data_IF_027615563137
#
_entry.id   IF_027615563137
#
_cell.length_a   1.000
_cell.length_b   1.000
_cell.length_c   1.000
_cell.angle_alpha   90.00
_cell.angle_beta   90.00
_cell.angle_gamma   90.00
#
_symmetry.space_group_name_H-M   'P 1'
#
loop_
_entity.id
_entity.type
_entity.pdbx_description
1 polymer ?
#
# COMPACT_ATOMS: atom_id res chain seq x y z
N UNK A 1 47.19 21.87 -105.85
CA UNK A 1 46.06 22.57 -105.60
C UNK A 1 44.93 22.05 -105.72
N UNK A 2 44.25 21.52 -104.23
CA UNK A 2 43.44 20.57 -104.08
C UNK A 2 41.86 20.90 -104.61
N UNK A 3 40.98 20.45 -104.62
CA UNK A 3 41.15 19.15 -105.17
C UNK A 3 39.28 18.94 -105.51
N UNK A 4 39.36 19.22 -106.62
CA UNK A 4 38.02 19.00 -107.85
C UNK A 4 38.12 17.49 -108.49
N UNK A 5 37.08 17.11 -107.52
CA UNK A 5 36.73 15.53 -108.31
C UNK A 5 37.66 14.15 -107.40
N UNK A 6 37.54 14.08 -106.47
CA UNK A 6 36.81 12.37 -106.22
C UNK A 6 35.96 11.71 -106.89
N UNK A 7 36.59 10.79 -107.57
CA UNK A 7 35.23 10.00 -108.15
C UNK A 7 34.77 9.18 -107.09
N UNK A 8 33.12 9.17 -107.26
CA UNK A 8 32.34 8.39 -106.32
C UNK A 8 32.82 6.78 -106.49
N UNK A 9 33.99 6.28 -106.12
CA UNK A 9 34.23 4.71 -106.71
C UNK A 9 34.19 3.98 -105.84
N UNK A 10 33.44 4.41 -105.05
CA UNK A 10 32.63 3.03 -103.57
C UNK A 10 31.80 3.25 -102.81
N UNK A 11 31.07 4.23 -103.52
CA UNK A 11 30.07 4.65 -102.57
C UNK A 11 28.57 4.03 -103.00
N UNK A 12 28.07 4.02 -101.20
CA UNK A 12 26.73 2.64 -101.47
C UNK A 12 25.54 3.90 -101.85
N UNK A 13 24.45 3.40 -101.88
CA UNK A 13 22.71 3.84 -101.85
C UNK A 13 22.83 4.86 -101.37
N UNK A 14 23.55 4.72 -100.15
CA UNK A 14 24.02 5.59 -98.53
C UNK A 14 24.05 7.23 -98.78
N UNK A 15 25.35 6.85 -99.53
CA UNK A 15 26.26 8.11 -99.88
C UNK A 15 25.40 9.34 -100.76
N UNK A 16 24.65 8.29 -101.47
CA UNK A 16 23.76 9.01 -102.35
C UNK A 16 22.42 9.52 -101.62
N UNK A 17 22.02 8.80 -100.82
CA UNK A 17 20.44 9.29 -99.93
C UNK A 17 21.32 10.46 -98.74
N UNK A 18 22.34 10.39 -98.70
CA UNK A 18 22.95 11.23 -97.72
C UNK A 18 23.22 12.60 -98.20
N UNK A 19 24.17 12.57 -99.42
CA UNK A 19 24.08 13.72 -100.81
C UNK A 19 22.98 14.19 -100.76
N UNK A 20 21.62 14.15 -101.02
CA UNK A 20 20.39 14.14 -101.13
C UNK A 20 19.65 15.44 -99.76
N UNK A 21 19.99 14.38 -99.01
CA UNK A 21 19.92 14.87 -97.17
C UNK A 21 20.20 16.50 -96.95
N UNK A 22 21.74 16.23 -97.42
CA UNK A 22 22.22 17.41 -97.29
C UNK A 22 22.12 18.51 -98.08
N UNK A 23 21.53 18.46 -99.09
CA UNK A 23 21.57 19.94 -99.99
C UNK A 23 19.83 20.16 -99.77
N UNK A 24 20.63 21.05 -99.02
CA UNK A 24 19.49 22.71 -98.69
C UNK A 24 19.73 23.48 -99.59
N UNK A 25 19.77 23.56 -101.27
CA UNK A 25 19.09 23.98 -102.20
C UNK A 25 17.99 23.02 -102.90
N UNK A 26 16.68 23.82 -103.14
CA UNK A 26 15.70 23.65 -104.05
C UNK A 26 15.86 23.56 -105.14
N UNK A 27 16.93 22.03 -105.58
CA UNK A 27 17.29 21.36 -106.91
C UNK A 27 16.56 20.65 -107.23
N UNK A 28 15.52 20.88 -108.17
CA UNK A 28 15.42 20.19 -109.81
C UNK A 28 15.05 18.31 -109.37
N UNK A 29 14.18 17.83 -109.08
CA UNK A 29 14.04 16.33 -109.30
C UNK A 29 15.13 15.94 -110.47
N UNK A 30 15.11 16.56 -111.24
CA UNK A 30 16.15 16.37 -112.96
C UNK A 30 17.94 16.07 -112.50
N UNK A 31 18.11 16.99 -110.75
CA UNK A 31 19.45 16.92 -110.21
C UNK A 31 19.08 15.28 -110.10
N UNK A 32 18.72 15.08 -108.66
CA UNK A 32 18.33 13.67 -108.16
C UNK A 32 18.72 12.67 -108.86
N UNK A 33 17.73 12.67 -110.31
CA UNK A 33 17.62 11.57 -111.30
C UNK A 33 19.40 11.08 -111.63
N UNK A 34 19.89 12.19 -111.92
CA UNK A 34 21.09 12.11 -112.18
C UNK A 34 22.05 11.57 -111.37
N UNK A 35 21.69 12.15 -110.24
CA UNK A 35 22.70 11.28 -108.99
C UNK A 35 22.41 10.01 -108.82
N UNK A 36 21.02 9.10 -109.03
CA UNK A 36 20.63 7.94 -108.83
C UNK A 36 21.19 7.20 -110.37
N UNK A 37 21.14 7.94 -111.33
CA UNK A 37 21.11 7.18 -112.86
C UNK A 37 22.86 6.71 -112.49
N UNK A 38 23.79 8.31 -112.29
CA UNK A 38 24.91 7.48 -112.24
C UNK A 38 25.22 6.63 -111.38
N UNK A 39 24.61 6.27 -110.10
CA UNK A 39 24.80 4.97 -109.65
C UNK A 39 24.44 3.76 -110.19
N UNK A 40 23.11 3.61 -110.50
CA UNK A 40 22.60 2.73 -111.26
C UNK A 40 23.47 2.35 -112.58
N UNK A 41 23.91 3.30 -113.65
CA UNK A 41 24.74 3.05 -114.40
C UNK A 41 26.06 2.14 -114.49
N UNK A 42 26.49 2.62 -112.30
CA UNK A 42 27.53 2.21 -111.65
C UNK A 42 27.60 0.59 -111.43
N UNK A 43 26.60 0.57 -110.29
CA UNK A 43 26.76 -0.65 -109.52
C UNK A 43 24.86 -0.54 -110.49
N UNK A 44 24.87 -2.58 -110.46
CA UNK A 44 23.61 -2.68 -110.95
C UNK A 44 22.36 -3.18 -110.19
N UNK A 45 22.27 -2.62 -108.38
CA UNK A 45 21.35 -2.94 -107.48
C UNK A 45 22.17 -2.01 -106.27
N UNK A 46 21.12 -1.76 -105.61
CA UNK A 46 20.93 -1.02 -103.90
C UNK A 46 20.92 -1.95 -102.95
N UNK A 47 21.99 -2.03 -101.92
CA UNK A 47 21.69 -3.05 -101.04
C UNK A 47 20.74 -2.48 -99.90
N UNK A 48 19.63 -3.25 -99.44
CA UNK A 48 18.60 -2.81 -98.56
C UNK A 48 19.23 -2.45 -97.61
N UNK A 49 20.30 -2.78 -96.26
CA UNK A 49 21.49 -2.40 -95.77
C UNK A 49 22.30 -1.05 -95.48
N UNK A 50 22.24 -0.94 -96.88
CA UNK A 50 22.65 0.68 -96.83
C UNK A 50 21.46 1.79 -96.93
N UNK A 51 20.38 1.08 -97.31
CA UNK A 51 19.17 1.88 -97.05
C UNK A 51 18.25 1.94 -95.10
N UNK A 52 18.46 0.82 -94.72
CA UNK A 52 18.32 0.91 -93.25
C UNK A 52 19.22 1.84 -92.65
N UNK A 53 20.51 1.67 -93.04
CA UNK A 53 21.28 2.60 -92.29
C UNK A 53 21.57 3.98 -92.56
N UNK A 54 21.30 4.29 -93.63
CA UNK A 54 20.86 5.65 -93.93
C UNK A 54 19.21 6.24 -93.17
N UNK A 55 18.88 4.97 -92.95
CA UNK A 55 17.17 5.44 -92.42
C UNK A 55 17.32 5.63 -91.39
N UNK A 56 18.01 4.67 -90.02
CA UNK A 56 18.45 4.59 -88.86
C UNK A 56 18.93 5.67 -88.23
N UNK A 57 20.31 5.84 -88.61
CA UNK A 57 21.47 7.22 -88.26
C UNK A 57 21.03 8.81 -88.65
N UNK A 58 19.66 8.75 -89.75
CA UNK A 58 19.20 9.89 -89.88
C UNK A 58 18.13 10.45 -89.61
N UNK A 59 17.36 9.10 -88.67
CA UNK A 59 16.06 9.45 -88.01
C UNK A 59 15.85 10.01 -86.94
N UNK A 60 17.06 10.49 -86.26
CA UNK A 60 16.82 11.52 -85.09
C UNK A 60 17.08 13.09 -85.45
N UNK A 61 16.40 13.69 -85.15
CA UNK A 61 17.05 14.95 -84.90
C UNK A 61 17.25 15.60 -85.93
N UNK A 62 16.35 16.10 -87.29
CA UNK A 62 16.59 17.15 -88.23
C UNK A 62 15.05 18.04 -88.43
N UNK A 63 15.57 19.05 -89.03
CA UNK A 63 14.31 19.91 -89.26
C UNK A 63 13.78 19.68 -90.49
N UNK A 64 12.38 19.74 -90.08
CA UNK A 64 11.75 19.44 -91.16
C UNK A 64 11.84 19.14 -92.72
N UNK A 65 12.44 20.58 -93.51
CA UNK A 65 13.06 20.29 -94.78
C UNK A 65 14.83 19.43 -94.68
N UNK A 66 15.31 18.89 -94.00
CA UNK A 66 16.58 18.13 -93.78
C UNK A 66 15.97 16.31 -93.81
N UNK A 67 14.83 16.28 -93.17
CA UNK A 67 14.12 14.72 -92.40
C UNK A 67 14.65 13.82 -94.15
N UNK A 68 14.81 12.67 -92.94
CA UNK A 68 14.53 10.73 -94.27
C UNK A 68 13.23 11.25 -95.02
N UNK A 69 12.39 12.00 -94.87
CA UNK A 69 11.18 12.18 -95.36
C UNK A 69 11.07 13.09 -96.07
N UNK A 70 12.03 14.30 -96.39
CA UNK A 70 12.14 14.92 -97.40
C UNK A 70 12.56 13.98 -98.25
N UNK A 71 13.83 13.48 -98.22
CA UNK A 71 14.34 12.60 -99.43
C UNK A 71 13.48 11.47 -100.06
N UNK A 72 12.61 11.15 -98.79
CA UNK A 72 11.49 9.67 -99.41
C UNK A 72 10.80 10.75 -100.64
N UNK A 73 10.11 11.53 -100.06
CA UNK A 73 9.56 12.32 -100.82
C UNK A 73 9.85 13.05 -102.20
N UNK A 74 10.89 13.44 -101.97
CA UNK A 74 11.54 13.98 -103.71
C UNK A 74 11.80 12.69 -104.26
N UNK A 75 12.58 11.90 -103.85
CA UNK A 75 12.58 10.40 -105.05
C UNK A 75 10.93 9.79 -105.19
N UNK A 76 10.21 9.74 -104.27
CA UNK A 76 8.44 9.50 -104.45
C UNK A 76 8.08 10.67 -105.46
N UNK A 77 8.21 11.76 -106.02
CA UNK A 77 7.63 12.40 -107.01
C UNK A 77 8.63 12.48 -108.47
N UNK A 78 9.81 12.05 -108.48
CA UNK A 78 10.50 11.19 -109.49
C UNK A 78 9.45 10.08 -109.77
N UNK A 79 9.11 9.25 -109.05
CA UNK A 79 8.50 7.56 -109.00
C UNK A 79 7.11 8.26 -109.95
N UNK A 80 6.51 9.46 -109.42
CA UNK A 80 5.36 9.69 -110.26
C UNK A 80 5.25 10.23 -111.17
N UNK A 81 6.29 10.67 -111.76
CA UNK A 81 6.10 11.69 -112.90
C UNK A 81 6.49 10.92 -114.58
N UNK A 82 5.35 10.73 -114.92
CA UNK A 82 6.32 9.62 -115.85
C UNK A 82 6.54 10.42 -117.03
N UNK A 83 6.91 11.35 -117.11
CA UNK A 83 7.40 13.18 -117.86
C UNK A 83 9.30 12.11 -118.58
N UNK A 84 9.65 11.97 -117.30
CA UNK A 84 11.14 11.83 -117.31
C UNK A 84 11.50 10.34 -117.83
N UNK A 85 11.24 9.59 -118.49
CA UNK A 85 11.95 8.40 -118.80
C UNK A 85 11.10 7.92 -120.04
N UNK A 86 11.89 7.79 -121.39
CA UNK A 86 12.26 7.04 -121.94
C UNK A 86 12.71 5.69 -122.55
N UNK A 87 12.07 5.13 -123.23
CA UNK A 87 12.40 3.31 -123.58
C UNK A 87 13.80 2.74 -122.81
N UNK A 88 15.12 3.25 -123.15
CA UNK A 88 16.18 2.78 -122.22
C UNK A 88 15.88 3.36 -120.80
N UNK A 89 14.70 4.23 -120.40
CA UNK A 89 14.95 4.45 -119.12
C UNK A 89 13.89 3.57 -118.22
N UNK A 90 13.16 2.77 -118.76
CA UNK A 90 12.40 1.85 -118.07
C UNK A 90 13.27 1.22 -116.81
N UNK A 91 14.17 0.57 -117.19
CA UNK A 91 15.01 -0.41 -116.75
C UNK A 91 14.88 0.30 -115.23
N UNK A 92 15.88 1.92 -115.14
CA UNK A 92 16.16 2.88 -114.50
C UNK A 92 15.06 3.19 -113.36
N UNK A 93 13.48 3.15 -114.28
CA UNK A 93 12.96 3.73 -113.52
C UNK A 93 12.59 2.22 -112.49
N UNK A 94 12.24 0.93 -112.66
CA UNK A 94 11.78 -0.02 -112.08
C UNK A 94 13.26 -0.43 -110.90
N UNK A 95 14.16 0.06 -111.20
CA UNK A 95 15.19 0.63 -109.80
C UNK A 95 15.16 1.56 -108.49
N UNK A 96 14.69 2.91 -109.37
CA UNK A 96 14.30 3.85 -108.81
C UNK A 96 13.06 3.75 -107.98
N UNK A 97 12.18 3.18 -108.70
CA UNK A 97 10.80 2.74 -107.81
C UNK A 97 10.91 1.64 -106.69
N UNK A 98 11.99 0.30 -106.91
CA UNK A 98 12.22 -0.36 -106.25
C UNK A 98 12.82 0.19 -104.81
N UNK A 99 13.92 0.85 -105.00
CA UNK A 99 14.94 1.86 -104.22
C UNK A 99 13.19 3.23 -103.09
N UNK A 100 12.69 3.65 -103.98
CA UNK A 100 11.56 3.80 -103.25
C UNK A 100 10.54 3.22 -102.25
N UNK A 101 10.18 2.24 -103.16
CA UNK A 101 9.24 0.96 -102.33
C UNK A 101 10.08 0.55 -101.01
N UNK A 102 11.33 0.07 -101.01
CA UNK A 102 12.17 0.02 -99.97
C UNK A 102 12.69 1.04 -99.21
N UNK A 103 12.42 2.70 -99.71
CA UNK A 103 12.79 3.52 -98.21
C UNK A 103 11.42 3.97 -97.43
N UNK A 104 10.82 3.60 -98.46
CA UNK A 104 8.88 3.05 -97.72
C UNK A 104 9.06 2.52 -96.57
N UNK A 105 9.27 1.14 -97.42
CA UNK A 105 9.02 -0.07 -96.39
C UNK A 105 9.59 0.31 -94.87
N UNK A 106 11.24 0.41 -95.02
CA UNK A 106 11.83 0.91 -93.75
C UNK A 106 11.70 2.06 -93.00
N UNK A 107 10.73 2.99 -93.59
CA UNK A 107 10.68 4.39 -92.64
C UNK A 107 8.99 3.35 -91.71
N UNK A 108 7.96 2.83 -92.58
CA UNK A 108 7.28 2.03 -91.77
C UNK A 108 7.25 1.32 -90.23
N UNK A 109 8.67 0.46 -90.80
CA UNK A 109 9.94 -0.59 -90.29
C UNK A 109 9.66 0.12 -88.79
N UNK A 110 10.50 1.71 -89.52
CA UNK A 110 10.98 2.77 -87.67
C UNK A 110 10.27 3.08 -87.12
N UNK A 111 9.05 3.70 -87.23
CA UNK A 111 7.63 4.37 -87.03
C UNK A 111 7.43 3.08 -86.05
N UNK A 112 7.03 1.59 -86.27
CA UNK A 112 6.56 0.87 -85.38
C UNK A 112 7.68 0.59 -84.18
N UNK A 113 8.63 0.58 -84.64
CA UNK A 113 9.84 0.56 -83.67
C UNK A 113 9.58 1.80 -82.30
N UNK A 114 10.01 2.93 -82.87
CA UNK A 114 9.37 4.06 -81.97
C UNK A 114 8.52 4.18 -81.27
N UNK A 115 7.27 3.56 -81.83
CA UNK A 115 5.86 3.40 -81.14
C UNK A 115 6.03 2.30 -80.52
N UNK A 116 6.87 1.55 -80.69
CA UNK A 116 6.89 0.16 -79.17
C UNK A 116 7.87 0.92 -78.16
N UNK A 117 9.07 1.56 -78.46
CA UNK A 117 9.84 2.09 -77.86
C UNK A 117 9.09 3.14 -76.66
N UNK A 118 8.24 4.42 -77.19
CA UNK A 118 7.50 5.19 -76.42
C UNK A 118 6.64 4.70 -75.85
N UNK A 119 5.85 3.29 -76.41
CA UNK A 119 5.11 2.67 -75.44
C UNK A 119 5.92 2.04 -73.95
N UNK A 120 6.99 1.65 -74.65
CA UNK A 120 7.82 1.43 -73.56
C UNK A 120 8.79 1.86 -72.72
N UNK A 121 9.13 2.76 -73.09
CA UNK A 121 9.42 4.03 -71.81
C UNK A 121 8.14 4.36 -71.03
N UNK A 122 7.07 4.91 -72.15
CA UNK A 122 6.06 5.16 -70.57
C UNK A 122 5.68 3.85 -69.68
N UNK A 123 6.08 2.57 -69.79
CA UNK A 123 5.30 1.54 -69.32
C UNK A 123 6.65 1.46 -67.70
N UNK A 124 8.00 1.67 -68.40
CA UNK A 124 9.16 1.69 -67.38
C UNK A 124 8.92 2.91 -66.46
N UNK A 125 8.36 4.59 -66.64
CA UNK A 125 8.50 5.45 -66.00
C UNK A 125 6.95 5.17 -65.24
N UNK A 126 6.08 4.34 -64.99
CA UNK A 126 4.87 4.08 -64.75
C UNK A 126 5.42 2.81 -63.18
N UNK A 127 6.22 2.04 -63.71
CA UNK A 127 6.69 0.89 -63.08
C UNK A 127 7.95 1.58 -62.01
N UNK A 128 8.55 2.82 -62.50
CA UNK A 128 9.54 3.46 -61.73
C UNK A 128 8.75 3.92 -60.66
N UNK A 129 7.93 4.96 -60.99
CA UNK A 129 7.04 5.71 -60.24
C UNK A 129 5.88 4.91 -58.84
N UNK A 130 5.63 3.85 -59.49
CA UNK A 130 5.21 2.95 -58.13
C UNK A 130 6.23 2.12 -57.41
N UNK A 131 7.40 1.88 -57.97
CA UNK A 131 8.39 1.03 -57.19
C UNK A 131 8.71 2.49 -56.25
N UNK A 132 8.89 3.51 -56.72
CA UNK A 132 9.30 4.61 -56.01
C UNK A 132 8.01 4.83 -54.45
N UNK A 133 6.76 5.21 -54.93
CA UNK A 133 5.79 5.09 -53.83
C UNK A 133 5.95 3.88 -53.02
N UNK A 134 6.26 2.82 -53.52
CA UNK A 134 5.96 1.69 -52.24
C UNK A 134 7.25 1.61 -51.50
N UNK A 135 8.45 2.42 -52.16
CA UNK A 135 9.66 2.65 -50.79
C UNK A 135 9.33 3.31 -49.92
N UNK A 136 8.38 4.51 -50.38
CA UNK A 136 8.13 5.47 -49.57
C UNK A 136 7.40 4.95 -48.34
N UNK A 137 6.35 4.13 -48.45
CA UNK A 137 5.11 3.90 -47.77
C UNK A 137 6.14 2.99 -46.79
N UNK A 138 7.34 1.72 -47.40
CA UNK A 138 8.50 0.95 -46.38
C UNK A 138 8.69 1.98 -45.73
N UNK A 139 9.56 3.13 -45.93
CA UNK A 139 10.28 3.70 -44.76
C UNK A 139 9.14 4.63 -43.64
N UNK A 140 8.19 4.62 -44.54
CA UNK A 140 6.75 5.66 -43.23
C UNK A 140 6.53 3.98 -42.41
N UNK A 141 6.22 2.93 -43.00
CA UNK A 141 5.95 1.71 -41.92
C UNK A 141 7.04 1.37 -40.90
N UNK A 142 8.44 1.67 -41.69
CA UNK A 142 9.48 1.78 -40.29
C UNK A 142 9.90 2.37 -39.21
N UNK A 143 9.14 3.86 -39.87
CA UNK A 143 9.00 5.00 -38.71
C UNK A 143 8.28 4.68 -37.43
N UNK A 144 7.01 4.19 -38.25
CA UNK A 144 6.03 3.41 -36.81
C UNK A 144 6.10 2.24 -35.91
N UNK A 145 6.86 1.47 -36.91
CA UNK A 145 7.61 0.53 -36.01
C UNK A 145 8.31 0.62 -35.07
N UNK A 146 9.52 1.97 -35.21
CA UNK A 146 10.46 1.96 -34.11
C UNK A 146 9.85 3.32 -32.81
N UNK A 147 8.37 3.71 -33.41
CA UNK A 147 7.58 4.56 -32.48
C UNK A 147 6.86 3.26 -31.60
N UNK A 148 6.74 2.24 -32.23
CA UNK A 148 5.25 1.29 -31.54
C UNK A 148 6.54 0.27 -30.55
N UNK A 149 8.14 -0.03 -31.16
CA UNK A 149 9.03 -0.62 -30.25
C UNK A 149 9.08 0.14 -28.93
N UNK A 150 9.36 1.73 -28.98
CA UNK A 150 9.46 2.61 -27.55
C UNK A 150 8.91 2.81 -26.86
N UNK A 151 7.64 2.42 -27.23
CA UNK A 151 6.35 2.35 -26.50
C UNK A 151 6.13 1.07 -25.92
N UNK A 152 6.06 0.20 -26.03
CA UNK A 152 6.86 -1.18 -26.06
C UNK A 152 7.32 -1.13 -24.57
N UNK A 153 9.05 -0.46 -25.25
CA UNK A 153 10.03 -0.67 -23.81
C UNK A 153 9.45 0.50 -22.99
N UNK A 154 8.80 1.13 -23.13
CA UNK A 154 8.18 2.45 -22.14
C UNK A 154 7.37 1.33 -21.19
N UNK A 155 6.11 0.90 -21.75
CA UNK A 155 5.23 -0.19 -21.03
C UNK A 155 5.49 -1.05 -20.28
N UNK A 156 7.00 -1.62 -20.61
CA UNK A 156 8.07 -2.78 -20.02
C UNK A 156 8.49 -2.39 -18.45
N UNK A 157 8.63 -1.02 -18.45
CA UNK A 157 9.27 -0.02 -17.63
C UNK A 157 8.07 -0.19 -16.32
N UNK A 158 6.93 0.49 -17.28
CA UNK A 158 6.04 0.58 -16.18
C UNK A 158 5.53 -0.45 -14.86
N UNK A 159 4.94 -1.91 -16.18
CA UNK A 159 5.15 -2.98 -15.25
C UNK A 159 6.26 -3.83 -14.70
N UNK A 160 7.43 -3.38 -15.12
CA UNK A 160 8.33 -3.62 -13.54
C UNK A 160 7.99 -2.92 -12.70
N UNK A 161 7.94 -1.45 -12.92
CA UNK A 161 7.83 -0.73 -11.30
C UNK A 161 6.42 -1.25 -10.49
N UNK A 162 5.57 -1.66 -11.98
CA UNK A 162 4.23 -2.00 -10.91
C UNK A 162 4.43 -3.51 -10.10
N UNK A 163 5.37 -4.32 -10.61
CA UNK A 163 6.02 -5.19 -9.65
C UNK A 163 6.46 -5.25 -8.75
N UNK A 164 7.31 -4.01 -8.41
CA UNK A 164 7.82 -3.73 -7.20
C UNK A 164 7.00 -3.39 -6.28
N UNK A 165 5.90 -2.79 -6.32
CA UNK A 165 4.77 -1.84 -5.57
C UNK A 165 4.28 -3.46 -5.14
N UNK A 166 3.65 -4.55 -6.38
CA UNK A 166 3.11 -5.64 -5.44
C UNK A 166 3.69 -6.25 -4.42
N UNK A 167 5.54 -6.25 -4.42
CA UNK A 167 6.15 -6.87 -3.62
C UNK A 167 5.78 -6.12 -2.05
N UNK A 168 6.10 -4.65 -2.27
CA UNK A 168 5.91 -3.81 -1.15
C UNK A 168 4.45 -3.63 -0.46
N UNK A 169 3.46 -4.38 -1.33
CA UNK A 169 1.72 -4.92 -0.68
C UNK A 169 2.04 -5.88 -0.34
N UNK A 170 2.53 -6.90 -0.49
CA UNK A 170 3.12 -8.37 0.04
C UNK A 170 3.78 -7.86 1.24
N UNK A 171 4.70 -7.05 1.52
CA UNK A 171 5.36 -7.09 3.16
C UNK A 171 4.25 -6.00 4.02
N UNK A 172 3.31 -4.84 3.32
CA UNK A 172 2.46 -4.48 4.09
C UNK A 172 1.58 -5.53 4.88
N UNK A 173 1.12 -6.60 3.98
CA UNK A 173 -0.16 -7.31 4.50
C UNK A 173 0.75 -7.94 5.47
N UNK A 174 2.24 -8.07 5.62
CA UNK A 174 3.13 -9.47 6.81
C UNK A 174 2.75 -8.62 7.82
N UNK A 175 2.80 -7.22 8.08
CA UNK A 175 2.79 -6.60 8.78
C UNK A 175 1.53 -5.89 9.36
N UNK A 176 0.34 -6.07 8.47
CA UNK A 176 -1.24 -5.88 8.99
C UNK A 176 -1.10 -7.52 10.36
N UNK A 177 -1.08 -8.71 9.38
CA UNK A 177 -0.99 -9.57 10.34
C UNK A 177 -0.39 -10.06 11.23
N UNK A 178 0.68 -9.00 11.61
CA UNK A 178 2.01 -8.94 12.57
C UNK A 178 1.21 -7.88 13.74
N UNK A 179 0.47 -6.95 13.21
CA UNK A 179 -0.33 -5.84 13.74
C UNK A 179 -1.60 -6.43 14.44
N UNK A 180 -2.38 -7.49 13.93
CA UNK A 180 -3.34 -7.68 14.88
C UNK A 180 -3.19 -9.21 15.62
N UNK A 181 -1.78 -9.79 15.95
CA UNK A 181 -1.90 -10.49 16.61
C UNK A 181 -1.37 -9.56 18.01
N UNK A 182 -0.51 -8.42 18.02
CA UNK A 182 -0.32 -7.78 19.03
C UNK A 182 -1.48 -7.12 19.36
N UNK A 183 -2.50 -6.93 18.39
CA UNK A 183 -3.70 -6.24 19.00
C UNK A 183 -4.42 -7.20 19.91
N UNK A 184 -4.21 -8.81 19.39
CA UNK A 184 -4.93 -9.46 20.37
C UNK A 184 -4.19 -9.35 21.88
N UNK A 185 -2.54 -9.26 21.82
CA UNK A 185 -1.89 -9.35 22.64
C UNK A 185 -2.15 -8.45 23.80
N UNK A 186 -2.24 -7.32 23.13
CA UNK A 186 -2.30 -6.04 23.90
C UNK A 186 -3.87 -5.70 24.45
N UNK A 187 -4.80 -6.29 23.83
CA UNK A 187 -6.16 -6.34 24.72
C UNK A 187 -6.19 -7.50 25.71
N UNK A 188 -5.85 -8.87 25.66
CA UNK A 188 -5.27 -9.22 26.86
C UNK A 188 -4.40 -8.97 27.92
N UNK A 189 -4.25 -8.13 27.96
CA UNK A 189 -2.97 -7.55 28.74
C UNK A 189 -3.60 -6.33 29.45
N UNK A 190 -4.86 -5.59 29.14
CA UNK A 190 -5.94 -4.67 28.99
C UNK A 190 -6.33 -5.06 29.99
N UNK A 191 -7.12 -6.40 29.89
CA UNK A 191 -8.07 -7.29 30.39
C UNK A 191 -7.38 -7.51 32.25
N UNK A 192 -6.47 -8.35 31.84
CA UNK A 192 -5.22 -8.74 33.19
C UNK A 192 -5.38 -7.26 33.90
N UNK A 193 -4.87 -6.37 33.18
CA UNK A 193 -4.98 -4.83 34.52
C UNK A 193 -6.00 -4.35 34.81
N UNK A 194 -6.79 -4.58 34.32
CA UNK A 194 -8.15 -4.02 35.09
C UNK A 194 -8.71 -4.88 35.49
N UNK A 195 -8.52 -6.21 35.74
CA UNK A 195 -8.59 -7.55 36.89
C UNK A 195 -7.82 -7.17 37.72
N UNK A 196 -6.49 -6.50 38.00
CA UNK A 196 -5.57 -6.11 38.90
C UNK A 196 -6.07 -4.94 39.65
N UNK A 197 -6.75 -3.90 38.67
CA UNK A 197 -7.22 -2.35 38.85
C UNK A 197 -9.01 -2.79 40.28
N UNK A 198 -9.37 -3.58 39.84
CA UNK A 198 -10.14 -4.35 40.73
C UNK A 198 -10.40 -5.21 41.87
N UNK A 199 -8.90 -5.44 41.80
CA UNK A 199 -8.48 -6.42 42.98
C UNK A 199 -7.65 -5.34 43.80
N UNK A 200 -7.05 -4.73 43.45
CA UNK A 200 -6.22 -3.30 44.08
C UNK A 200 -7.40 -2.10 44.74
N UNK A 201 -8.57 -1.82 44.00
CA UNK A 201 -9.69 -1.25 44.79
C UNK A 201 -10.07 -1.79 45.84
N UNK A 202 -10.38 -2.85 45.66
CA UNK A 202 -11.15 -4.12 46.35
C UNK A 202 -10.62 -4.01 47.79
N UNK A 203 -8.91 -4.17 47.68
CA UNK A 203 -7.99 -4.09 48.98
C UNK A 203 -7.93 -2.51 50.01
N UNK A 204 -7.93 -2.08 48.79
CA UNK A 204 -7.94 -0.37 49.38
C UNK A 204 -9.30 -0.02 50.11
N UNK A 205 -10.64 -0.81 49.32
CA UNK A 205 -11.89 -0.40 50.41
C UNK A 205 -11.52 -1.14 51.86
N UNK A 206 -10.91 -2.41 51.90
CA UNK A 206 -10.54 -3.21 52.90
C UNK A 206 -10.04 -2.16 53.94
N UNK A 207 -9.12 -1.97 53.28
CA UNK A 207 -7.80 -1.07 54.22
C UNK A 207 -8.63 0.23 54.92
N UNK A 208 -9.40 0.84 54.35
CA UNK A 208 -10.27 2.15 54.49
C UNK A 208 -11.01 2.07 55.67
N UNK A 209 -11.48 0.41 55.75
CA UNK A 209 -12.61 -0.10 56.41
C UNK A 209 -11.85 -0.45 57.83
N UNK A 210 -10.66 -0.95 57.38
CA UNK A 210 -10.18 -1.15 59.04
C UNK A 210 -9.16 -0.16 59.45
N UNK A 211 -8.44 0.78 58.74
CA UNK A 211 -8.20 1.92 59.16
C UNK A 211 -9.11 2.85 59.96
N UNK A 212 -10.43 2.78 59.43
CA UNK A 212 -11.63 3.77 60.08
C UNK A 212 -12.37 3.08 61.60
N UNK A 213 -11.96 1.61 61.23
CA UNK A 213 -12.46 1.19 62.61
C UNK A 213 -11.28 1.17 63.54
N UNK A 214 -9.98 1.42 63.11
CA UNK A 214 -8.59 1.60 63.94
C UNK A 214 -8.69 2.89 64.74
N UNK A 215 -9.27 3.95 64.00
CA UNK A 215 -9.37 5.21 64.46
C UNK A 215 -10.44 5.31 65.63
N UNK A 216 -11.56 4.31 65.23
CA UNK A 216 -12.80 4.72 66.26
C UNK A 216 -12.76 3.65 67.66
N UNK A 217 -11.67 2.79 67.57
CA UNK A 217 -11.28 1.97 68.87
C UNK A 217 -10.50 2.72 69.45
N UNK A 218 -9.34 3.75 69.17
CA UNK A 218 -9.05 4.87 69.77
C UNK A 218 -9.46 5.65 70.54
N UNK A 219 -10.57 6.21 70.02
CA UNK A 219 -11.15 7.01 70.38
C UNK A 219 -12.67 6.50 71.27
N UNK A 220 -12.72 5.49 71.54
CA UNK A 220 -13.55 4.80 72.13
C UNK A 220 -12.30 4.60 73.36
N UNK A 221 -11.45 4.11 73.51
CA UNK A 221 -10.25 3.80 74.73
C UNK A 221 -10.05 5.30 75.56
N UNK A 222 -9.59 6.75 74.80
CA UNK A 222 -9.55 7.05 75.21
C UNK A 222 -10.46 8.17 75.96
N UNK A 223 -11.66 8.27 75.24
CA UNK A 223 -12.80 8.61 76.04
C UNK A 223 -13.30 7.69 76.98
N UNK A 224 -13.38 6.77 77.18
CA UNK A 224 -13.00 5.73 78.45
C UNK A 224 -11.82 6.15 80.06
N UNK A 225 -10.90 6.51 79.14
CA UNK A 225 -9.57 6.71 79.74
C UNK A 225 -10.17 7.90 81.05
N UNK A 226 -10.37 8.63 79.69
CA UNK A 226 -10.49 10.45 80.77
C UNK A 226 -12.30 9.95 81.01
N UNK A 227 -13.23 9.41 80.94
CA UNK A 227 -13.82 9.24 82.05
C UNK A 227 -13.67 8.64 83.79
N UNK A 228 -12.89 8.00 83.54
CA UNK A 228 -12.56 6.96 84.74
C UNK A 228 -11.32 7.63 85.25
N UNK A 229 -10.54 8.45 84.94
CA UNK A 229 -9.76 9.27 85.53
C UNK A 229 -10.23 10.52 86.15
N UNK A 230 -11.54 10.88 85.29
CA UNK A 230 -12.23 12.13 86.24
C UNK A 230 -12.98 11.17 87.48
N UNK A 231 -13.64 10.39 87.37
CA UNK A 231 -14.20 9.59 88.57
C UNK A 231 -13.56 9.06 89.66
N UNK A 232 -11.79 8.27 89.32
CA UNK A 232 -10.90 8.64 90.48
C UNK A 232 -11.08 9.25 91.17
N UNK A 233 -10.73 10.82 90.23
CA UNK A 233 -10.17 11.91 90.95
C UNK A 233 -11.66 12.25 92.25
N UNK A 234 -12.92 12.15 91.61
CA UNK A 234 -13.71 12.26 92.75
C UNK A 234 -13.42 11.50 93.85
N UNK A 235 -13.40 10.08 93.45
CA UNK A 235 -13.13 8.82 94.82
C UNK A 235 -12.03 9.77 95.71
N UNK A 236 -11.06 10.19 95.06
CA UNK A 236 -9.89 10.67 96.19
C UNK A 236 -10.23 11.93 96.59
N UNK A 237 -11.12 12.60 96.28
CA UNK A 237 -11.53 13.81 97.09
C UNK A 237 -12.16 13.69 98.25
N UNK A 238 -12.85 12.49 98.15
CA UNK A 238 -13.84 11.66 99.12
C UNK A 238 -13.59 11.09 100.09
N UNK A 239 -11.71 10.68 100.23
CA UNK A 239 -11.28 10.04 100.81
C UNK A 239 -11.14 10.03 102.66
N UNK A 240 -11.47 11.65 102.79
CA UNK A 240 -10.94 12.06 104.24
C UNK A 240 -12.17 12.01 104.91
N UNK A 241 -13.36 12.11 104.57
CA UNK A 241 -14.24 12.40 105.12
C UNK A 241 -15.45 11.15 105.42
N UNK A 242 -15.12 10.16 104.78
CA UNK A 242 -15.86 8.87 104.25
C UNK A 242 -15.09 7.69 105.25
N UNK A 243 -15.87 6.26 105.57
CA UNK A 243 -15.41 5.50 106.56
C UNK A 243 -14.34 4.47 105.33
N UNK A 244 -13.73 3.75 105.75
CA UNK A 244 -12.31 3.08 104.54
C UNK A 244 -13.14 1.87 104.31
N UNK A 245 -14.13 1.48 105.06
CA UNK A 245 -14.89 0.38 104.44
C UNK A 245 -16.03 0.28 103.50
N UNK A 246 -16.87 2.31 103.60
CA UNK A 246 -17.92 2.25 102.45
C UNK A 246 -16.75 3.35 101.25
N UNK A 247 -15.78 3.26 101.19
CA UNK A 247 -14.50 4.27 99.48
C UNK A 247 -14.23 3.21 99.54
N UNK A 248 -14.47 2.29 100.02
CA UNK A 248 -13.26 0.46 99.27
C UNK A 248 -14.55 0.09 98.67
N UNK A 249 -15.42 -0.21 99.24
CA UNK A 249 -17.18 -0.61 98.59
C UNK A 249 -17.11 -0.03 97.48
N UNK A 250 -17.46 1.47 97.15
CA UNK A 250 -17.19 2.41 96.40
C UNK A 250 -16.77 2.26 95.29
N UNK A 251 -15.04 1.85 95.17
CA UNK A 251 -14.35 2.37 94.49
C UNK A 251 -14.47 0.53 93.46
N UNK A 252 -14.60 -0.41 94.40
CA UNK A 252 -14.89 -1.38 93.71
C UNK A 252 -16.21 -1.69 92.46
N UNK A 253 -17.44 -0.93 93.32
CA UNK A 253 -18.22 -0.69 92.73
C UNK A 253 -18.34 -0.45 91.43
N UNK A 254 -17.78 0.97 91.30
CA UNK A 254 -17.45 2.12 90.39
C UNK A 254 -16.10 0.98 89.13
N UNK A 255 -15.13 0.49 89.69
CA UNK A 255 -14.19 -0.17 88.77
C UNK A 255 -14.72 -1.75 88.24
N UNK A 256 -15.81 -2.06 88.46
CA UNK A 256 -16.88 -3.15 88.18
C UNK A 256 -17.24 -2.62 87.07
N UNK A 257 -18.02 -1.56 87.39
CA UNK A 257 -18.65 -1.37 86.23
C UNK A 257 -17.96 -0.65 85.06
N UNK A 258 -16.87 -0.09 85.55
CA UNK A 258 -16.22 0.64 84.36
C UNK A 258 -15.05 -1.04 83.79
N UNK A 259 -14.86 -1.44 84.62
CA UNK A 259 -14.42 -3.00 83.87
C UNK A 259 -15.37 -3.73 82.96
N UNK A 260 -16.24 -4.00 83.00
CA UNK A 260 -17.27 -4.36 82.45
C UNK A 260 -17.88 -3.80 81.14
N UNK A 261 -17.69 -2.00 81.01
CA UNK A 261 -18.06 -1.50 80.05
C UNK A 261 -17.16 -1.08 78.79
N UNK A 262 -15.58 -1.44 79.64
CA UNK A 262 -14.59 -1.40 78.55
C UNK A 262 -14.56 -2.98 78.02
N UNK A 263 -14.73 -4.04 78.88
CA UNK A 263 -15.01 -4.92 78.22
C UNK A 263 -15.54 -5.46 76.99
N UNK A 264 -16.91 -5.09 77.56
CA UNK A 264 -18.38 -4.72 75.69
C UNK A 264 -17.54 -4.20 75.27
N UNK A 265 -17.33 -2.87 75.61
CA UNK A 265 -16.74 -2.17 73.89
C UNK A 265 -15.20 -2.77 73.21
N UNK A 266 -14.36 -3.65 74.02
CA UNK A 266 -13.52 -4.35 73.53
C UNK A 266 -14.24 -5.80 72.52
N UNK A 267 -15.31 -6.27 73.09
CA UNK A 267 -15.92 -7.04 72.51
C UNK A 267 -16.73 -6.21 71.32
N UNK A 268 -17.47 -5.57 71.39
CA UNK A 268 -17.76 -4.63 70.09
C UNK A 268 -16.99 -4.34 69.21
N UNK A 269 -15.61 -3.88 69.47
CA UNK A 269 -14.60 -3.47 68.52
C UNK A 269 -14.09 -4.98 67.53
N UNK A 270 -14.13 -6.06 68.30
CA UNK A 270 -13.42 -7.00 68.04
C UNK A 270 -14.31 -7.67 66.70
N UNK A 271 -15.91 -7.61 66.98
CA UNK A 271 -16.54 -7.65 65.95
C UNK A 271 -17.13 -7.11 64.77
N UNK A 272 -16.64 -5.79 64.88
CA UNK A 272 -16.20 -4.82 63.93
C UNK A 272 -15.04 -5.10 62.76
N UNK A 273 -14.32 -5.64 63.54
CA UNK A 273 -12.88 -6.16 62.62
C UNK A 273 -13.17 -7.54 62.28
N UNK A 274 -13.97 -8.31 62.87
CA UNK A 274 -14.42 -9.28 62.20
C UNK A 274 -13.52 -10.10 62.54
N UNK A 275 -12.70 -10.38 63.75
CA UNK A 275 -12.14 -10.97 64.61
C UNK A 275 -12.57 -11.09 66.24
N UNK A 276 -12.79 -12.68 66.31
CA UNK A 276 -13.05 -13.10 67.66
C UNK A 276 -12.24 -12.65 68.90
N UNK A 277 -12.58 -11.66 69.65
CA UNK A 277 -11.81 -11.99 71.25
C UNK A 277 -11.94 -12.87 72.02
N UNK A 278 -12.95 -13.48 71.36
CA UNK A 278 -13.00 -15.22 72.30
C UNK A 278 -12.29 -15.59 72.27
N UNK A 279 -11.55 -16.00 73.03
CA UNK A 279 -10.57 -17.13 73.50
C UNK A 279 -11.24 -18.28 73.02
N UNK A 280 -10.71 -18.93 71.70
CA UNK A 280 -11.20 -20.00 71.00
C UNK A 280 -10.23 -20.79 71.71
N UNK A 281 -9.77 -21.07 72.84
CA UNK A 281 -8.51 -21.36 73.32
C UNK A 281 -9.07 -23.27 73.36
N UNK A 282 -9.42 -23.88 72.18
CA UNK A 282 -8.59 -25.64 72.14
C UNK A 282 -9.49 -26.18 72.11
N UNK A 283 -9.62 -25.91 70.59
CA UNK A 283 -10.68 -27.37 70.21
C UNK A 283 -9.94 -27.53 68.65
N UNK A 284 -8.39 -28.35 68.63
CA UNK A 284 -8.19 -28.54 67.46
C UNK A 284 -7.75 -29.82 66.90
N UNK A 285 -8.63 -30.86 68.00
CA UNK A 285 -8.29 -32.37 67.85
C UNK A 285 -9.82 -32.30 67.98
N UNK A 286 -10.34 -33.86 67.05
CA UNK A 286 -11.54 -34.30 66.33
C UNK A 286 -11.62 -34.82 68.12
N UNK A 287 -11.40 -35.01 69.55
CA UNK A 287 -11.81 -35.39 70.71
C UNK A 287 -12.31 -34.30 71.40
N UNK A 288 -12.96 -32.93 71.23
CA UNK A 288 -13.23 -32.18 72.09
C UNK A 288 -14.63 -32.65 72.63
N UNK A 289 -14.34 -33.46 73.72
CA UNK A 289 -15.72 -33.96 74.84
C UNK A 289 -16.06 -32.71 75.34
N UNK A 290 -16.47 -31.57 74.86
CA UNK A 290 -17.59 -30.83 75.91
C UNK A 290 -19.00 -31.83 75.65
N UNK A 291 -19.46 -32.79 76.46
CA UNK A 291 -20.36 -33.51 76.58
C UNK A 291 -21.51 -32.62 77.26
N UNK A 292 -22.84 -32.66 76.77
CA UNK A 292 -23.59 -31.78 77.00
C UNK A 292 -23.87 -31.27 78.41
N UNK A 293 -23.51 -32.29 79.38
CA UNK A 293 -23.37 -31.76 80.59
C UNK A 293 -22.55 -30.58 81.23
N UNK A 294 -21.98 -30.30 80.47
CA UNK A 294 -21.09 -28.59 80.87
C UNK A 294 -22.05 -27.89 81.37
N UNK A 295 -22.34 -27.91 82.78
CA UNK A 295 -22.73 -26.70 83.09
C UNK A 295 -22.12 -25.13 82.72
N UNK A 296 -24.06 -24.46 82.61
CA UNK A 296 -23.79 -22.90 81.99
C UNK A 296 -23.06 -21.64 82.51
N UNK A 297 -22.13 -22.07 83.92
CA UNK A 297 -20.81 -21.25 84.11
C UNK A 297 -19.99 -21.66 83.72
N UNK A 298 -19.40 -22.63 83.84
CA UNK A 298 -18.20 -23.47 83.20
C UNK A 298 -17.65 -23.25 81.90
N UNK A 299 -18.97 -23.11 80.96
CA UNK A 299 -18.52 -22.61 79.65
C UNK A 299 -18.11 -20.86 79.31
N UNK A 300 -19.12 -20.27 80.49
CA UNK A 300 -19.04 -18.72 80.21
C UNK A 300 -16.92 -18.43 80.74
N UNK A 301 -16.85 -19.39 82.00
CA UNK A 301 -15.32 -19.09 82.14
C UNK A 301 -14.52 -19.06 81.17
N UNK A 302 -15.04 -20.07 80.44
CA UNK A 302 -13.78 -21.05 79.07
C UNK A 302 -14.13 -20.00 78.40
N UNK A 303 -15.07 -19.38 77.51
CA UNK A 303 -15.91 -18.23 76.42
C UNK A 303 -14.82 -17.15 76.51
N UNK A 304 -14.78 -16.95 78.34
CA UNK A 304 -14.35 -15.37 78.46
C UNK A 304 -13.79 -15.40 79.71
N UNK A 305 -12.52 -15.89 79.92
CA UNK A 305 -11.41 -15.92 81.24
C UNK A 305 -11.02 -14.52 81.66
N UNK A 306 -10.61 -13.47 80.57
CA UNK A 306 -10.17 -12.56 80.45
C UNK A 306 -11.16 -11.53 81.77
N UNK A 307 -12.41 -11.70 81.24
CA UNK A 307 -13.51 -10.73 82.26
C UNK A 307 -13.90 -11.32 83.05
N UNK A 308 -14.10 -12.96 83.22
CA UNK A 308 -14.91 -13.69 84.47
C UNK A 308 -13.81 -13.42 85.24
N UNK A 309 -12.51 -13.99 85.25
CA UNK A 309 -11.33 -13.99 86.96
C UNK A 309 -11.72 -12.36 87.87
N UNK A 310 -11.48 -11.46 86.89
CA UNK A 310 -11.32 -10.16 87.64
C UNK A 310 -12.90 -10.16 87.75
N UNK A 311 -13.83 -9.71 87.26
CA UNK A 311 -15.40 -9.86 88.10
C UNK A 311 -15.28 -10.55 89.15
N UNK A 312 -14.98 -11.22 89.04
CA UNK A 312 -15.36 -12.76 90.67
C UNK A 312 -14.57 -12.17 91.73
N UNK A 313 -12.98 -11.64 91.24
CA UNK A 313 -12.38 -11.35 92.42
C UNK A 313 -12.99 -9.85 93.16
N UNK A 314 -13.50 -9.13 91.96
CA UNK A 314 -14.09 -8.06 92.48
C UNK A 314 -15.49 -8.05 93.23
N UNK A 315 -16.17 -8.97 93.38
CA UNK A 315 -17.63 -9.22 93.83
C UNK A 315 -17.24 -9.65 95.01
N UNK A 316 -15.94 -10.29 94.75
CA UNK A 316 -15.66 -11.32 96.29
C UNK A 316 -15.04 -9.99 97.58
N UNK A 317 -13.94 -9.29 96.75
CA UNK A 317 -14.06 -7.98 97.60
C UNK A 317 -15.31 -7.11 98.50
N UNK A 318 -16.37 -6.92 97.37
CA UNK A 318 -17.85 -5.85 98.02
C UNK A 318 -18.21 -6.65 98.45
N UNK A 319 -18.33 -8.13 98.47
CA UNK A 319 -18.92 -8.97 100.08
C UNK A 319 -18.28 -8.71 101.37
N UNK A 320 -17.37 -9.31 101.10
CA UNK A 320 -16.12 -8.98 102.25
C UNK A 320 -16.24 -7.96 102.82
N UNK A 321 -15.82 -6.78 102.01
CA UNK A 321 -15.88 -5.14 102.56
C UNK A 321 -17.23 -4.93 103.49
N UNK A 322 -18.42 -5.31 102.66
CA UNK A 322 -19.62 -5.22 103.16
C UNK A 322 -19.87 -6.23 104.60
N UNK A 323 -19.44 -6.84 104.25
CA UNK A 323 -19.52 -8.21 105.57
C UNK A 323 -18.81 -7.62 106.75
N UNK A 324 -17.70 -7.15 106.57
CA UNK A 324 -16.72 -6.33 107.74
C UNK A 324 -17.51 -4.98 107.90
N UNK A 325 -18.00 -4.25 107.39
CA UNK A 325 -19.04 -3.43 107.51
C UNK A 325 -20.09 -3.68 108.94
N UNK A 326 -20.71 -4.62 108.41
CA UNK A 326 -21.67 -5.30 109.09
C UNK A 326 -20.96 -6.00 110.49
N UNK A 327 -19.90 -6.63 110.64
CA UNK A 327 -19.26 -7.22 111.88
C UNK A 327 -19.31 -5.94 112.76
N UNK A 328 -18.79 -5.03 111.99
CA UNK A 328 -18.25 -2.95 112.70
C UNK A 328 -19.27 -2.76 113.56
N UNK A 329 -20.61 -2.93 113.02
CA UNK A 329 -21.47 -1.94 113.39
C UNK A 329 -22.43 -3.08 114.44
N UNK A 330 -22.15 -4.38 114.54
CA UNK A 330 -22.51 -5.29 115.45
C UNK A 330 -21.89 -5.24 116.76
N UNK A 331 -20.18 -5.58 116.37
CA UNK A 331 -19.65 -4.65 117.51
C UNK A 331 -19.55 -3.69 118.48
N UNK A 332 -20.45 -2.71 118.11
CA UNK A 332 -20.42 -1.05 118.13
C UNK A 332 -21.88 -1.60 119.01
N UNK A 333 -22.64 -2.14 118.23
CA UNK A 333 -24.06 -2.37 118.97
C UNK A 333 -24.16 -3.27 120.00
N UNK A 334 -23.26 -4.03 120.44
CA UNK A 334 -22.96 -5.54 121.67
C UNK A 334 -22.56 -4.44 122.51
N UNK A 335 -21.53 -3.31 122.30
CA UNK A 335 -20.65 -2.77 123.24
C UNK A 335 -21.43 -2.24 123.64
N UNK A 336 -22.17 -1.06 122.86
CA UNK A 336 -23.58 -0.33 124.06
C UNK A 336 -24.23 -0.73 124.61
N UNK A 337 -25.07 -2.10 124.31
CA UNK A 337 -26.07 -3.08 124.81
C UNK A 337 -25.21 -3.48 126.50
N UNK A 338 -23.80 -4.03 126.26
CA UNK A 338 -23.46 -4.17 127.54
C UNK A 338 -22.77 -3.17 128.39
N UNK A 339 -22.52 -1.75 127.59
CA UNK A 339 -21.86 0.13 128.15
C UNK A 339 -23.71 0.17 129.42
N UNK A 340 -24.88 -0.08 128.43
CA UNK A 340 -26.49 0.33 129.01
C UNK A 340 -26.37 -1.14 130.30
N UNK A 341 -26.62 -1.95 130.02
CA UNK A 341 -26.47 -3.18 131.09
C UNK A 341 -25.63 -3.17 132.58
N UNK A 342 -24.24 -2.42 132.48
CA UNK A 342 -23.51 -2.19 133.45
C UNK A 342 -23.71 -0.97 133.65
N UNK A 343 -24.18 0.06 133.56
CA UNK A 343 -24.66 1.47 134.09
C UNK A 343 -26.04 1.12 134.72
N UNK A 344 -26.71 0.22 134.49
CA UNK A 344 -28.10 -0.10 135.23
C UNK A 344 -27.64 -1.34 136.40
N UNK A 345 -26.57 -1.61 136.34
CA UNK A 345 -26.72 -2.29 137.23
C UNK A 345 -26.01 -1.55 138.45
N UNK A 346 -24.65 -0.59 137.83
CA UNK A 346 -23.90 0.31 138.73
C UNK A 346 -25.17 1.04 139.39
N UNK A 347 -26.37 1.66 138.74
CA UNK A 347 -27.13 2.19 139.76
C UNK A 347 -28.15 1.67 140.57
N UNK A 348 -27.81 -0.22 140.98
CA UNK A 348 -28.81 -0.89 141.85
C UNK A 348 -28.32 -0.67 142.89
N UNK A 349 -26.47 -0.48 142.82
CA UNK A 349 -25.71 -0.92 143.85
C UNK A 349 -24.99 0.26 144.92
N UNK A 350 -25.32 1.42 144.34
CA UNK A 350 -25.35 2.88 144.73
C UNK A 350 -26.85 3.37 145.47
#
# INVERSE_FOLDING_TARGET
MEDTRKPLKNSGIKDVLESILNDSKMYDEKNILLKLEKFYNYKQKHYYHEIAEFIFNNSEYLSEENSVDSVINKIGKIVSEDTYFDNKSLELFKKIEKLYDHLRLERVRLNKVKEENDILKRAIGESFSLVTRNLEEGLELDKKIEEIKNDIERFNRDLNENEKRLDDFENIKTDFKNIEVNMGIFKENLNKNELKLKDSENRLNEFNTQSITVLSIFAGIVMAFFGGMSFLSEVFKSIDSVSKYRLIFMTFMVGFVMFNTIFLLLVLIAKIIGKDIRSLSVCKDENCICDERCGQVKRFIRKHPISFYPNAIMVTIIVMTSLFWIIEKIDVLVIRDLGGALNTIQNYIL
#
